data_IF_124426333218
#
_entry.id   IF_124426333218
#
_cell.length_a   1.000
_cell.length_b   1.000
_cell.length_c   1.000
_cell.angle_alpha   90.00
_cell.angle_beta   90.00
_cell.angle_gamma   90.00
#
_symmetry.space_group_name_H-M   'P 1'
#
loop_
_entity.id
_entity.type
_entity.pdbx_description
1 polymer ?
#
# COMPACT_ATOMS: atom_id res chain seq x y z
N UNK A 1 15.12 -6.38 16.50
CA UNK A 1 15.56 -7.25 15.50
C UNK A 1 14.40 -6.12 14.63
N UNK A 2 14.50 -5.76 13.60
CA UNK A 2 13.83 -5.04 12.45
C UNK A 2 13.09 -6.06 11.84
N UNK A 3 11.65 -5.82 11.45
CA UNK A 3 10.51 -7.15 11.03
C UNK A 3 10.53 -6.13 9.74
N UNK A 4 10.46 -7.15 8.82
CA UNK A 4 9.87 -7.04 7.12
C UNK A 4 8.35 -6.80 7.41
N UNK A 5 7.29 -6.86 7.03
CA UNK A 5 6.23 -6.96 6.50
C UNK A 5 5.61 -6.58 5.10
N UNK A 6 4.84 -7.17 4.30
CA UNK A 6 3.79 -7.09 3.01
C UNK A 6 2.54 -6.48 3.65
N UNK A 7 1.98 -5.18 3.19
CA UNK A 7 0.77 -5.08 2.98
C UNK A 7 0.21 -5.25 1.88
N UNK A 8 -0.73 -6.26 1.42
CA UNK A 8 -1.37 -6.96 -0.02
C UNK A 8 -2.66 -6.99 0.22
N UNK A 9 -3.54 -6.75 -1.03
CA UNK A 9 -4.60 -7.36 -1.20
C UNK A 9 -4.50 -8.69 -2.49
N UNK A 10 -3.36 -8.86 -3.01
CA UNK A 10 -2.85 -9.54 -4.17
C UNK A 10 -3.46 -11.16 -3.61
N UNK A 11 -4.35 -11.95 -4.14
CA UNK A 11 -4.42 -13.53 -3.68
C UNK A 11 -3.60 -14.33 -4.02
N UNK A 12 -2.38 -13.79 -5.53
CA UNK A 12 -1.28 -14.83 -5.26
C UNK A 12 -0.51 -14.50 -4.03
N UNK A 13 -0.10 -13.77 -3.12
CA UNK A 13 0.71 -13.60 -2.14
C UNK A 13 -0.08 -14.10 -1.41
N UNK A 14 -1.65 -13.65 -1.00
CA UNK A 14 -2.09 -14.27 0.12
C UNK A 14 -2.48 -15.60 0.22
N UNK A 15 -2.59 -16.11 -0.98
CA UNK A 15 -2.61 -18.02 -0.92
C UNK A 15 -1.08 -18.89 -0.50
N UNK A 16 -0.09 -17.71 -0.61
CA UNK A 16 0.98 -18.14 0.36
C UNK A 16 0.95 -18.44 1.28
N UNK A 17 0.32 -17.61 2.22
CA UNK A 17 -0.05 -18.23 3.34
C UNK A 17 1.61 -17.94 4.57
N UNK A 18 2.28 -16.68 4.06
CA UNK A 18 3.23 -16.00 4.90
C UNK A 18 3.16 -15.44 5.74
N UNK A 19 3.66 -15.39 7.22
CA UNK A 19 3.21 -14.98 8.14
C UNK A 19 3.43 -13.37 8.34
N UNK A 20 4.58 -12.76 7.37
CA UNK A 20 4.94 -11.53 6.96
C UNK A 20 4.04 -10.55 6.23
N UNK A 21 2.93 -11.45 5.49
CA UNK A 21 1.56 -10.43 5.10
C UNK A 21 0.56 -10.17 5.71
N UNK A 22 0.29 -8.99 5.64
CA UNK A 22 -1.14 -8.61 5.99
C UNK A 22 -1.90 -8.24 5.15
N UNK A 23 -2.57 -9.19 4.70
CA UNK A 23 -4.13 -9.54 4.24
C UNK A 23 -4.92 -8.07 4.17
N UNK A 24 -5.08 -7.62 2.82
CA UNK A 24 -6.28 -6.44 2.69
C UNK A 24 -7.09 -6.91 2.03
N UNK A 25 -8.47 -6.70 3.16
CA UNK A 25 -9.75 -6.93 2.20
C UNK A 25 -10.03 -5.58 1.87
N UNK A 26 -10.17 -5.21 0.47
CA UNK A 26 -10.29 -3.99 -0.57
C UNK A 26 -9.00 -3.46 -1.40
N UNK A 27 -9.59 -3.07 -2.33
CA UNK A 27 -8.32 -2.89 -3.28
C UNK A 27 -7.68 -2.02 -3.22
N UNK A 28 -6.96 -0.65 -4.20
CA UNK A 28 -5.24 -0.04 -4.29
C UNK A 28 -5.37 0.81 -3.16
N UNK A 29 -6.91 1.94 -2.87
CA UNK A 29 -6.47 2.75 -1.76
C UNK A 29 -6.40 2.05 -0.61
N UNK A 30 -6.94 0.85 0.01
CA UNK A 30 -6.79 0.41 1.18
C UNK A 30 -5.48 -0.08 1.32
N UNK A 31 -4.95 -0.86 0.56
CA UNK A 31 -3.51 -0.91 0.90
C UNK A 31 -2.50 0.41 1.22
N UNK A 32 -2.92 1.20 0.59
CA UNK A 32 -1.63 2.58 0.87
C UNK A 32 -2.36 3.11 2.33
N UNK A 33 -3.67 3.09 2.40
CA UNK A 33 -3.65 3.79 3.79
C UNK A 33 -3.25 2.85 4.94
N UNK A 34 -3.54 1.35 4.49
CA UNK A 34 -2.86 0.08 5.78
C UNK A 34 -1.34 0.62 6.01
N UNK A 35 -0.81 1.25 4.64
CA UNK A 35 1.25 1.25 4.58
C UNK A 35 0.76 2.53 5.01
N UNK A 36 0.01 3.38 5.12
CA UNK A 36 0.27 5.09 6.05
C UNK A 36 0.14 4.72 7.23
N UNK A 37 -0.71 3.73 7.32
CA UNK A 37 -1.21 3.66 9.52
C UNK A 37 0.01 2.81 9.98
N UNK A 38 0.26 1.89 8.78
CA UNK A 38 1.68 1.62 9.66
C UNK A 38 3.07 2.50 9.72
N UNK A 39 3.21 3.27 8.67
CA UNK A 39 4.01 4.55 8.88
C UNK A 39 4.09 5.15 10.28
N UNK A 40 2.82 6.01 10.14
CA UNK A 40 2.53 6.64 11.84
C UNK A 40 2.91 5.75 12.67
N UNK A 41 2.78 4.25 12.60
CA UNK A 41 3.35 3.31 13.59
C UNK A 41 5.25 3.24 13.63
N UNK A 42 5.74 3.66 13.13
CA UNK A 42 7.16 3.98 12.71
C UNK A 42 7.67 2.98 12.25
N UNK A 43 7.10 2.32 11.30
CA UNK A 43 7.67 1.62 9.93
C UNK A 43 8.07 2.33 9.21
N UNK A 44 8.83 1.91 8.06
CA UNK A 44 9.15 2.97 7.23
C UNK A 44 8.99 2.06 5.57
N UNK A 45 8.74 2.64 4.24
CA UNK A 45 8.72 2.33 2.94
C UNK A 45 10.53 1.08 2.61
N UNK A 46 9.71 0.24 2.19
CA UNK A 46 11.18 -0.37 1.53
C UNK A 46 10.68 -0.65 0.12
N UNK A 47 9.88 -0.13 -0.50
CA UNK A 47 9.21 -0.39 -1.91
C UNK A 47 8.10 0.88 -1.91
N UNK A 48 8.38 1.74 -3.24
CA UNK A 48 7.73 2.71 -3.51
C UNK A 48 6.28 2.47 -3.62
N UNK A 49 5.22 2.85 -3.20
CA UNK A 49 4.22 2.71 -3.17
C UNK A 49 3.12 2.98 -4.55
N UNK A 50 3.58 3.65 -5.54
CA UNK A 50 3.28 3.48 -7.03
C UNK A 50 3.94 2.97 -8.12
N UNK A 51 3.82 1.80 -8.53
CA UNK A 51 4.15 0.89 -9.52
C UNK A 51 4.52 1.67 -11.18
N UNK A 52 5.78 1.69 -11.50
CA UNK A 52 6.17 2.53 -12.33
C UNK A 52 4.89 3.63 -13.07
N UNK A 53 4.77 3.57 -14.67
CA UNK A 53 4.06 4.32 -15.50
C UNK A 53 2.56 3.67 -15.24
N UNK A 54 2.13 2.70 -14.42
CA UNK A 54 0.84 2.03 -14.43
C UNK A 54 -0.08 2.89 -13.99
N UNK A 55 -1.17 3.16 -14.46
CA UNK A 55 -2.39 3.92 -13.28
C UNK A 55 -2.96 3.00 -12.50
N UNK A 56 -3.02 3.44 -11.35
CA UNK A 56 -3.64 2.66 -10.03
C UNK A 56 -5.02 2.17 -10.46
N UNK A 57 -5.74 3.29 -11.33
CA UNK A 57 -7.18 2.56 -11.63
C UNK A 57 -7.08 1.07 -12.52
N UNK A 58 -6.09 1.08 -12.88
CA UNK A 58 -6.19 -0.21 -14.05
C UNK A 58 -5.47 -0.94 -13.48
N UNK A 59 -5.20 -0.82 -12.23
CA UNK A 59 -4.80 -2.18 -11.30
C UNK A 59 -5.25 -2.75 -10.17
N UNK A 60 -5.56 -4.55 -10.41
CA UNK A 60 -6.39 -4.62 -9.71
C UNK A 60 -6.16 -5.16 -8.02
N UNK A 61 -4.64 -4.97 -8.13
CA UNK A 61 -4.00 -6.15 -6.78
C UNK A 61 -2.75 -4.66 -6.13
N UNK A 62 -2.29 -4.51 -5.19
CA UNK A 62 -0.87 -3.42 -5.02
C UNK A 62 -0.78 -4.39 -3.78
N UNK A 63 0.97 -4.60 -3.57
CA UNK A 63 1.77 -4.89 -2.77
C UNK A 63 2.89 -3.79 -2.18
N UNK A 64 2.85 -3.70 -0.67
CA UNK A 64 4.09 -2.77 -0.10
C UNK A 64 4.53 -3.49 0.92
N UNK A 65 6.05 -3.45 0.43
CA UNK A 65 6.77 -3.81 2.01
C UNK A 65 7.28 -2.79 2.53
N UNK A 66 6.93 -3.03 3.76
CA UNK A 66 7.69 -2.52 5.03
C UNK A 66 8.53 -2.77 6.14
N UNK A 67 9.43 -2.08 6.80
CA UNK A 67 10.40 -2.18 7.47
C UNK A 67 9.81 -1.81 8.56
N UNK A 68 9.99 -2.71 9.78
CA UNK A 68 9.71 -1.90 11.88
C UNK A 68 10.97 -1.03 11.40
N UNK A 69 10.96 0.11 12.72
CA UNK A 69 11.69 1.08 12.53
C UNK A 69 11.67 1.36 14.42
N UNK A 70 12.80 2.20 14.89
CA UNK A 70 12.69 2.32 15.80
C UNK A 70 11.68 2.92 16.68
N UNK A 71 10.32 2.99 15.94
CA UNK A 71 8.97 3.98 16.90
C UNK A 71 9.18 5.30 16.48
N UNK A 72 9.91 6.36 16.23
CA UNK A 72 9.82 7.09 15.45
C UNK A 72 8.86 6.30 14.24
N UNK A 73 8.37 8.08 13.34
CA UNK A 73 7.74 8.22 12.15
C UNK A 73 8.73 8.45 11.40
N UNK A 74 8.66 7.99 10.11
CA UNK A 74 9.86 8.36 9.11
C UNK A 74 9.42 8.94 8.10
N UNK A 75 10.03 10.64 8.03
CA UNK A 75 8.78 11.50 7.27
C UNK A 75 9.20 11.50 5.52
N UNK A 76 10.30 10.94 5.37
CA UNK A 76 10.33 10.54 3.96
C UNK A 76 8.85 9.49 3.44
N UNK A 77 8.99 8.44 4.71
CA UNK A 77 8.07 7.64 4.04
C UNK A 77 6.89 7.94 4.28
N UNK A 78 5.93 8.74 5.02
CA UNK A 78 5.38 9.61 5.10
C UNK A 78 4.39 10.61 4.10
N UNK A 79 5.51 11.37 3.45
CA UNK A 79 5.62 12.10 2.65
C UNK A 79 5.36 11.55 1.30
N UNK A 80 5.58 10.45 0.92
CA UNK A 80 6.26 9.19 -0.22
C UNK A 80 4.56 9.13 -0.15
N UNK A 81 4.23 8.31 0.59
CA UNK A 81 2.84 7.31 0.67
C UNK A 81 1.50 8.60 0.82
N UNK A 82 1.70 10.11 1.45
CA UNK A 82 0.60 10.88 1.15
C UNK A 82 0.65 11.14 -0.37
N UNK A 83 1.56 11.69 -0.77
CA UNK A 83 1.65 12.01 -2.35
C UNK A 83 0.76 10.89 -3.35
N UNK A 84 1.42 9.46 -2.69
CA UNK A 84 0.43 8.49 -3.41
C UNK A 84 -0.76 8.03 -3.27
N UNK A 85 -1.08 8.37 -1.94
CA UNK A 85 -2.78 8.11 -1.85
C UNK A 85 -3.26 9.32 -2.44
N UNK A 86 -2.90 10.73 -2.27
CA UNK A 86 -3.21 11.89 -3.13
C UNK A 86 -3.57 11.57 -4.65
N UNK A 87 -2.56 11.14 -5.37
CA UNK A 87 -2.48 10.75 -6.90
C UNK A 87 -3.36 9.79 -7.18
N UNK A 88 -3.70 8.39 -6.40
CA UNK A 88 -4.49 7.44 -6.98
C UNK A 88 -6.23 8.04 -6.40
N UNK A 89 -6.19 9.01 -5.52
CA UNK A 89 -7.60 9.72 -5.32
C UNK A 89 -8.16 10.50 -6.15
N UNK A 90 -7.51 11.35 -7.13
CA UNK A 90 -7.56 12.10 -7.88
C UNK A 90 -7.60 11.68 -9.85
N UNK A 91 -7.38 10.22 -9.41
CA UNK A 91 -7.72 9.44 -10.41
C UNK A 91 -8.95 8.68 -10.35
N UNK A 92 -9.30 8.22 -8.95
CA UNK A 92 -10.46 7.54 -8.99
C UNK A 92 -11.88 8.06 -9.16
N UNK A 93 -11.47 9.57 -8.54
CA UNK A 93 -12.18 10.59 -8.18
C UNK A 93 -12.61 10.81 -10.10
N UNK A 94 -11.35 10.76 -10.88
CA UNK A 94 -11.86 10.99 -12.72
C UNK A 94 -12.56 10.56 -13.11
N UNK A 95 -12.61 8.81 -13.20
CA UNK A 95 -13.42 7.82 -13.49
C UNK A 95 -13.64 6.87 -12.48
N UNK A 96 -14.46 7.03 -11.84
CA UNK A 96 -14.90 5.58 -10.62
C UNK A 96 -15.41 4.40 -11.16
N UNK A 97 -15.49 3.88 -12.37
CA UNK A 97 -15.87 2.79 -12.97
C UNK A 97 -14.87 1.74 -13.12
N UNK A 98 -13.30 2.52 -13.03
CA UNK A 98 -12.35 1.26 -12.92
C UNK A 98 -11.58 1.00 -11.29
N UNK A 99 -12.37 1.39 -10.63
CA UNK A 99 -12.48 1.24 -9.22
C UNK A 99 -12.16 -0.56 -9.28
N UNK A 100 -11.74 -0.78 -8.67
CA UNK A 100 -11.66 -2.44 -8.73
C UNK A 100 -12.17 -3.02 -7.03
N UNK A 101 -12.84 -2.11 -6.20
CA UNK A 101 -12.55 -2.11 -5.22
C UNK A 101 -14.53 -2.65 -4.82
N UNK A 102 -14.73 -3.23 -5.92
CA UNK A 102 -16.70 -3.72 -6.14
C UNK A 102 -16.24 -5.04 -6.65
N UNK A 103 -15.46 -5.89 -7.33
CA UNK A 103 -15.43 -6.91 -8.18
C UNK A 103 -15.40 -8.22 -7.24
#
# INVERSE_FOLDING_TARGET
MMKIICVSNNPIIINKKLPQVQVINGGFLDVLEKAKDKILKGYKLVTHPLTGSISPQVMPYKSIILESGPGQVDDESLQIINLAIAYARSLIQLDPRLCWDEA
#
